data_IF_099323711209
#
_entry.id   IF_099323711209
#
_cell.length_a   1.000
_cell.length_b   1.000
_cell.length_c   1.000
_cell.angle_alpha   90.00
_cell.angle_beta   90.00
_cell.angle_gamma   90.00
#
_symmetry.space_group_name_H-M   'P 1'
#
loop_
_entity.id
_entity.type
_entity.pdbx_description
1 polymer ?
#
# COMPACT_ATOMS: atom_id res chain seq x y z
N UNK A 1 -5.85 -8.20 34.16
CA UNK A 1 -6.75 -7.71 33.25
C UNK A 1 -6.58 -6.33 32.83
N UNK A 2 -6.81 -5.40 33.50
CA UNK A 2 -6.71 -4.12 33.39
C UNK A 2 -5.56 -3.56 32.85
N UNK A 3 -4.02 -4.27 33.42
CA UNK A 3 -3.12 -3.78 32.50
C UNK A 3 -2.76 -4.42 30.82
N UNK A 4 -3.42 -5.35 30.65
CA UNK A 4 -3.55 -6.03 29.42
C UNK A 4 -4.00 -5.10 28.39
N UNK A 5 -5.57 -4.67 28.92
CA UNK A 5 -6.09 -4.25 27.74
C UNK A 5 -5.68 -2.56 27.84
N UNK A 6 -4.63 -2.29 28.81
CA UNK A 6 -4.04 -0.81 28.73
C UNK A 6 -2.86 -1.28 27.31
N UNK A 7 -2.31 -2.00 28.09
CA UNK A 7 -0.90 -2.77 26.94
C UNK A 7 -1.61 -2.02 25.36
N UNK A 8 -2.76 -3.41 25.37
CA UNK A 8 -3.25 -3.49 24.01
C UNK A 8 -3.74 -1.97 23.15
N UNK A 9 -4.22 -1.28 24.12
CA UNK A 9 -4.58 0.23 23.58
C UNK A 9 -3.14 1.10 23.59
N UNK A 10 -2.34 0.81 23.80
CA UNK A 10 -0.52 1.70 24.17
C UNK A 10 -0.24 0.77 22.58
N UNK A 11 -0.23 -0.26 22.28
CA UNK A 11 0.10 -0.94 21.09
C UNK A 11 -1.27 -0.51 19.81
N UNK A 12 -2.43 -0.49 19.85
CA UNK A 12 -2.94 0.12 18.87
C UNK A 12 -2.43 1.69 18.38
N UNK A 13 -2.15 2.41 19.37
CA UNK A 13 -1.98 3.80 19.51
C UNK A 13 -0.42 3.75 18.82
N UNK A 14 0.57 2.83 19.26
CA UNK A 14 1.81 2.99 18.56
C UNK A 14 1.89 2.93 17.05
N UNK A 15 0.78 1.79 16.55
CA UNK A 15 1.09 1.13 15.06
C UNK A 15 0.17 2.59 14.53
N UNK A 16 -1.17 2.86 14.96
CA UNK A 16 -1.21 3.81 14.42
C UNK A 16 -0.62 5.41 13.62
N UNK A 17 0.39 6.04 14.69
CA UNK A 17 1.30 6.62 14.73
C UNK A 17 2.32 5.97 14.30
N UNK A 18 2.85 5.07 14.07
CA UNK A 18 3.80 4.55 13.04
C UNK A 18 3.21 4.45 11.37
N UNK A 19 1.55 4.24 11.03
CA UNK A 19 0.87 3.59 9.70
C UNK A 19 0.78 5.67 9.38
N UNK A 20 0.46 6.81 10.64
CA UNK A 20 0.48 8.01 9.96
C UNK A 20 1.74 8.52 9.35
N UNK A 21 2.57 7.96 10.04
CA UNK A 21 4.05 8.62 9.48
C UNK A 21 4.73 8.03 8.15
N UNK A 22 4.21 6.75 7.64
CA UNK A 22 4.04 5.75 6.76
C UNK A 22 3.25 6.94 5.62
N UNK A 23 1.95 7.04 5.87
CA UNK A 23 1.16 7.92 5.22
C UNK A 23 2.07 8.78 4.51
N UNK A 24 2.67 9.77 5.41
CA UNK A 24 3.22 11.37 5.16
C UNK A 24 4.21 10.84 4.08
N UNK A 25 5.21 9.71 4.62
CA UNK A 25 6.15 9.56 3.84
C UNK A 25 6.09 8.92 1.94
N UNK A 26 5.07 8.11 1.99
CA UNK A 26 4.25 7.92 0.72
C UNK A 26 3.94 9.61 -0.39
N UNK A 27 3.29 10.64 0.62
CA UNK A 27 2.37 11.62 0.35
C UNK A 27 3.71 12.24 0.19
N UNK A 28 4.93 12.30 -0.04
CA UNK A 28 6.04 13.24 0.32
C UNK A 28 6.20 12.94 -1.39
N UNK A 29 6.54 14.52 -1.64
CA UNK A 29 6.53 14.65 -3.19
C UNK A 29 8.10 14.52 -3.75
N UNK A 30 9.34 14.76 -3.20
CA UNK A 30 10.17 14.31 -3.53
C UNK A 30 10.95 12.38 -3.42
N UNK A 31 9.59 11.87 -2.43
CA UNK A 31 9.60 10.39 -2.30
C UNK A 31 9.06 9.90 -3.85
N UNK A 32 7.97 10.89 -4.16
CA UNK A 32 6.99 10.27 -5.69
C UNK A 32 7.98 10.77 -6.73
N UNK A 33 8.98 12.17 -6.72
CA UNK A 33 9.27 12.17 -7.81
C UNK A 33 10.78 11.14 -8.24
N UNK A 34 11.58 10.89 -6.84
CA UNK A 34 12.31 9.79 -6.68
C UNK A 34 12.03 8.20 -7.11
N UNK A 35 10.68 7.98 -7.34
CA UNK A 35 9.49 7.02 -7.15
C UNK A 35 9.98 6.75 -8.87
N UNK A 36 8.91 7.80 -9.02
CA UNK A 36 8.68 8.21 -10.96
C UNK A 36 10.19 7.96 -11.51
N UNK A 37 10.96 8.37 -11.20
CA UNK A 37 12.40 8.34 -11.84
C UNK A 37 12.90 6.85 -11.93
N UNK A 38 12.70 6.13 -10.45
CA UNK A 38 13.31 4.48 -10.69
C UNK A 38 12.32 4.01 -11.20
N UNK A 39 11.21 3.52 -11.47
CA UNK A 39 9.90 2.96 -12.42
C UNK A 39 10.53 3.44 -14.02
N UNK A 40 10.86 4.80 -14.10
CA UNK A 40 11.55 4.64 -15.81
C UNK A 40 12.28 4.09 -16.21
N UNK A 41 13.62 3.59 -15.35
CA UNK A 41 14.65 2.71 -15.34
C UNK A 41 14.73 1.86 -15.60
N UNK A 42 13.31 0.63 -15.07
CA UNK A 42 13.00 -0.62 -14.95
C UNK A 42 12.66 -1.53 -16.91
N UNK A 43 13.16 -2.29 -16.83
CA UNK A 43 13.02 -3.46 -17.84
C UNK A 43 11.79 -3.64 -18.15
N UNK A 44 10.69 -3.23 -18.88
CA UNK A 44 8.63 -4.08 -18.72
C UNK A 44 8.68 -2.00 -17.91
N UNK A 45 8.08 -1.90 -19.19
CA UNK A 45 7.04 -0.88 -18.75
C UNK A 45 5.96 -0.95 -18.05
N UNK A 46 6.27 -0.50 -16.45
CA UNK A 46 5.40 -0.18 -15.50
C UNK A 46 4.68 1.06 -15.92
N UNK A 47 3.53 0.74 -16.01
CA UNK A 47 2.41 1.91 -15.78
C UNK A 47 1.79 2.01 -14.59
N UNK A 48 2.15 3.91 -14.31
CA UNK A 48 1.35 4.34 -12.75
C UNK A 48 -0.01 4.14 -12.99
N UNK A 49 -0.87 3.24 -12.04
CA UNK A 49 -2.23 3.04 -12.13
C UNK A 49 -3.11 3.76 -11.13
N UNK A 50 -2.63 4.84 -10.62
CA UNK A 50 -3.03 6.30 -9.38
C UNK A 50 -2.77 5.03 -7.85
N UNK A 51 -4.02 5.29 -6.88
CA UNK A 51 -3.37 4.80 -5.57
C UNK A 51 -4.49 3.25 -5.29
N UNK A 52 -3.91 3.19 -4.40
CA UNK A 52 -4.69 1.62 -4.01
C UNK A 52 -4.68 1.79 -2.31
N UNK A 53 -5.61 1.16 -1.53
CA UNK A 53 -5.67 1.00 -0.44
C UNK A 53 -4.78 -0.35 -0.21
N UNK A 54 -4.28 -0.56 1.18
CA UNK A 54 -3.51 -1.83 1.30
C UNK A 54 -3.23 -2.04 2.74
N UNK A 55 -4.15 -2.91 3.48
CA UNK A 55 -3.87 -3.32 4.93
C UNK A 55 -2.36 -3.46 4.76
N UNK A 56 -1.73 -2.90 6.31
CA UNK A 56 -0.89 -3.02 6.41
C UNK A 56 -0.86 -3.78 8.18
N UNK A 57 -0.03 -5.58 8.29
CA UNK A 57 -0.45 -5.82 9.70
C UNK A 57 1.00 -5.29 10.56
N UNK A 58 0.73 -4.16 11.52
CA UNK A 58 1.89 -3.68 12.57
C UNK A 58 2.33 -4.24 13.46
N UNK A 59 3.59 -4.69 14.23
CA UNK A 59 3.75 -5.24 15.17
C UNK A 59 2.86 -5.62 16.32
N UNK A 60 2.13 -4.72 16.85
CA UNK A 60 1.22 -4.17 18.03
C UNK A 60 -0.07 -5.36 17.58
N UNK A 61 0.06 -6.08 16.41
CA UNK A 61 -1.21 -6.91 15.74
C UNK A 61 -2.32 -6.12 15.08
N UNK A 62 -2.51 -4.63 14.72
CA UNK A 62 -3.67 -4.23 14.35
C UNK A 62 -2.95 -3.96 12.44
N UNK A 63 -4.39 -4.38 12.02
CA UNK A 63 -4.38 -3.93 10.89
C UNK A 63 -4.57 -2.80 10.13
N UNK A 64 -4.36 -2.09 10.13
CA UNK A 64 -4.35 -0.51 9.67
C UNK A 64 -4.22 -0.11 7.53
N UNK A 65 -5.33 0.27 7.13
CA UNK A 65 -4.88 0.58 5.65
C UNK A 65 -4.46 2.01 5.39
N UNK A 66 -3.26 1.30 4.37
CA UNK A 66 -2.66 2.55 3.78
C UNK A 66 -2.65 3.00 2.23
N UNK A 67 -2.41 4.27 2.14
CA UNK A 67 -2.98 4.68 0.92
C UNK A 67 -1.93 4.55 0.06
N UNK A 68 -1.88 3.64 -0.97
CA UNK A 68 -0.02 3.32 -1.60
C UNK A 68 -0.08 3.79 -3.22
N UNK A 69 0.96 4.32 -3.69
CA UNK A 69 0.71 4.54 -5.07
C UNK A 69 1.23 2.97 -5.92
N UNK A 70 -0.06 2.69 -7.32
CA UNK A 70 -0.01 1.26 -7.79
C UNK A 70 0.68 1.71 -8.74
N UNK A 71 1.54 0.82 -9.40
CA UNK A 71 2.00 0.57 -10.79
C UNK A 71 1.86 -1.28 -11.54
N UNK A 72 1.59 -1.23 -12.48
CA UNK A 72 1.45 -2.52 -13.20
C UNK A 72 2.02 -2.65 -14.55
N UNK A 73 2.65 -3.68 -14.71
CA UNK A 73 3.37 -4.24 -15.45
C UNK A 73 2.28 -4.08 -16.96
N UNK A 74 2.92 -3.90 -18.16
CA UNK A 74 1.93 -4.41 -19.25
C UNK A 74 1.07 -5.67 -19.69
N UNK A 75 2.18 -6.59 -18.96
CA UNK A 75 1.81 -8.02 -19.22
C UNK A 75 0.67 -8.24 -18.01
N UNK A 76 0.05 -7.55 -17.22
CA UNK A 76 -0.80 -7.31 -16.40
C UNK A 76 -2.30 -7.18 -16.85
N UNK A 77 -2.17 -6.26 -17.87
CA UNK A 77 -3.44 -6.15 -18.24
C UNK A 77 -4.66 -6.50 -18.71
N UNK A 78 -3.65 -7.92 -19.03
CA UNK A 78 -4.26 -9.29 -20.51
C UNK A 78 -5.06 -10.17 -18.97
N UNK A 79 -4.74 -10.04 -17.79
CA UNK A 79 -5.17 -11.36 -16.97
C UNK A 79 -6.69 -11.21 -16.24
N UNK A 80 -6.96 -9.45 -16.64
CA UNK A 80 -8.31 -9.07 -16.07
C UNK A 80 -9.70 -9.37 -17.03
N UNK A 81 -9.34 -9.18 -18.50
CA UNK A 81 -10.41 -9.13 -19.61
C UNK A 81 -11.16 -11.04 -19.73
N UNK A 82 -10.53 -12.05 -19.16
CA UNK A 82 -10.80 -13.38 -19.15
C UNK A 82 -11.72 -13.92 -18.20
N UNK A 83 -12.33 -13.28 -17.27
CA UNK A 83 -13.10 -13.59 -16.74
C UNK A 83 -14.71 -13.36 -16.66
N UNK A 84 -14.64 -12.41 -17.79
CA UNK A 84 -16.27 -12.18 -17.88
C UNK A 84 -16.75 -12.84 -19.43
N UNK A 85 -16.11 -13.87 -20.12
CA UNK A 85 -16.31 -14.51 -21.21
C UNK A 85 -16.81 -16.00 -20.93
N UNK A 86 -16.69 -16.65 -19.83
CA UNK A 86 -17.78 -18.10 -19.60
C UNK A 86 -18.57 -18.12 -19.23
N UNK A 87 -19.72 -17.41 -19.71
CA UNK A 87 -20.93 -17.31 -19.42
C UNK A 87 -22.18 -17.16 -20.92
N UNK A 88 -21.56 -18.15 -22.12
CA UNK A 88 -22.66 -18.13 -22.99
C UNK A 88 -23.15 -19.39 -23.17
#
# INVERSE_FOLDING_TARGET
MIENAFHQQACEVADLMSASRIQKAIENNEMAAAVKDFVTLLPGRYKNCGWRIVNFRFIGGTFIPIKVVYYARNCDKNKHNTRTKEGG
#
